data_IF_103934070579
#
_entry.id   IF_103934070579
#
_cell.length_a   1.000
_cell.length_b   1.000
_cell.length_c   1.000
_cell.angle_alpha   90.00
_cell.angle_beta   90.00
_cell.angle_gamma   90.00
#
_symmetry.space_group_name_H-M   'P 1'
#
loop_
_entity.id
_entity.type
_entity.pdbx_description
1 polymer ?
#
# COMPACT_ATOMS: atom_id res chain seq x y z
N UNK A 1 -39.28 11.38 -16.98
CA UNK A 1 -38.78 12.79 -16.21
C UNK A 1 -39.10 12.13 -14.59
N UNK A 2 -38.24 12.34 -13.74
CA UNK A 2 -38.12 11.61 -12.57
C UNK A 2 -37.99 13.51 -11.77
N UNK A 3 -39.41 13.55 -11.26
CA UNK A 3 -38.85 14.61 -10.14
C UNK A 3 -38.69 14.26 -9.36
N UNK A 4 -37.00 14.69 -9.05
CA UNK A 4 -36.80 15.04 -7.53
C UNK A 4 -37.11 15.92 -6.28
N UNK A 5 -37.75 15.69 -5.44
CA UNK A 5 -38.44 16.29 -4.19
C UNK A 5 -37.18 16.23 -3.38
N UNK A 6 -37.32 17.81 -2.88
CA UNK A 6 -36.14 18.09 -2.40
C UNK A 6 -35.81 17.68 -0.87
N UNK A 7 -37.19 17.05 -0.30
CA UNK A 7 -37.41 16.49 1.06
C UNK A 7 -36.29 14.80 0.91
N UNK A 8 -36.25 14.24 0.12
CA UNK A 8 -35.50 13.16 -0.83
C UNK A 8 -33.85 13.64 -0.66
N UNK A 9 -33.39 14.44 -1.00
CA UNK A 9 -32.40 15.37 -1.05
C UNK A 9 -31.59 15.14 0.76
N UNK A 10 -32.50 16.08 1.32
CA UNK A 10 -32.42 16.32 2.69
C UNK A 10 -32.35 14.94 3.69
N UNK A 11 -33.01 13.94 3.56
CA UNK A 11 -32.65 12.56 4.22
C UNK A 11 -31.82 12.25 3.42
N UNK A 12 -31.28 11.88 2.42
CA UNK A 12 -29.98 11.73 2.23
C UNK A 12 -28.62 12.00 2.93
N UNK A 13 -28.69 13.14 2.69
CA UNK A 13 -27.88 14.23 3.40
C UNK A 13 -27.78 13.95 4.92
N UNK A 14 -28.96 14.08 5.89
CA UNK A 14 -28.91 12.98 7.12
C UNK A 14 -28.55 11.98 7.27
N UNK A 15 -28.87 10.85 6.64
CA UNK A 15 -28.55 9.51 6.66
C UNK A 15 -26.50 9.34 6.60
N UNK A 16 -26.51 10.09 5.16
CA UNK A 16 -24.99 10.63 5.01
C UNK A 16 -24.16 11.12 5.99
N UNK A 17 -24.31 12.32 6.82
CA UNK A 17 -23.88 12.93 8.29
C UNK A 17 -24.05 11.67 9.08
N UNK A 18 -25.18 10.88 9.20
CA UNK A 18 -25.24 10.20 10.51
C UNK A 18 -24.20 8.93 10.29
N UNK A 19 -24.01 8.56 9.23
CA UNK A 19 -22.55 7.62 8.48
C UNK A 19 -21.76 8.11 8.86
N UNK A 20 -21.37 8.90 8.58
CA UNK A 20 -19.92 9.99 9.26
C UNK A 20 -19.66 10.27 10.61
N UNK A 21 -20.41 9.85 11.36
CA UNK A 21 -20.51 10.63 13.29
C UNK A 21 -19.77 9.01 13.61
N UNK A 22 -19.75 7.73 12.97
CA UNK A 22 -19.27 6.62 12.90
C UNK A 22 -17.63 6.64 12.88
N UNK A 23 -17.85 6.99 11.40
CA UNK A 23 -15.88 7.50 11.88
C UNK A 23 -14.98 8.40 12.68
N UNK A 24 -16.21 9.38 13.45
CA UNK A 24 -15.38 10.24 14.48
C UNK A 24 -14.77 9.28 15.79
N UNK A 25 -15.28 8.31 16.01
CA UNK A 25 -15.67 7.26 17.23
C UNK A 25 -13.75 6.41 17.11
N UNK A 26 -13.11 6.65 16.30
CA UNK A 26 -11.69 5.96 15.96
C UNK A 26 -10.80 6.69 16.60
N UNK A 27 -11.05 8.29 16.56
CA UNK A 27 -9.98 9.32 16.94
C UNK A 27 -9.94 9.39 18.43
N UNK A 28 -10.65 8.82 19.14
CA UNK A 28 -10.31 9.14 20.67
C UNK A 28 -9.30 7.90 21.05
N UNK A 29 -9.19 6.77 20.47
CA UNK A 29 -8.82 5.44 20.76
C UNK A 29 -6.91 5.64 20.94
N UNK A 30 -6.35 5.48 21.86
CA UNK A 30 -4.38 5.78 21.78
C UNK A 30 -4.59 4.59 20.56
N UNK A 31 -3.19 4.83 19.77
CA UNK A 31 -2.94 4.34 18.93
C UNK A 31 -1.92 2.90 19.77
N UNK A 32 -2.43 1.42 19.92
CA UNK A 32 -1.46 0.49 20.45
C UNK A 32 -0.46 -0.02 20.03
N UNK A 33 0.98 -0.16 20.60
CA UNK A 33 2.02 -0.22 20.16
C UNK A 33 1.57 -2.03 19.94
N UNK A 34 1.70 -1.91 18.81
CA UNK A 34 1.90 -3.69 18.49
C UNK A 34 3.69 -4.68 18.91
N UNK A 35 4.40 -3.81 19.52
CA UNK A 35 5.29 -4.21 19.59
C UNK A 35 5.04 -4.42 21.55
N UNK A 36 4.41 -3.64 21.98
CA UNK A 36 3.80 -3.70 23.35
C UNK A 36 3.07 -5.05 24.06
N UNK A 37 2.19 -4.74 22.96
CA UNK A 37 1.31 -6.18 22.60
C UNK A 37 1.52 -7.50 22.60
N UNK A 38 3.13 -8.00 21.68
CA UNK A 38 3.70 -8.84 21.59
C UNK A 38 4.54 -9.51 22.11
N UNK A 39 4.90 -8.39 23.62
CA UNK A 39 5.51 -9.10 24.57
C UNK A 39 5.13 -10.15 25.95
N UNK A 40 3.30 -9.84 25.54
CA UNK A 40 2.98 -10.80 26.18
C UNK A 40 2.65 -12.34 25.76
N UNK A 41 1.85 -13.15 25.60
CA UNK A 41 1.31 -14.50 24.75
C UNK A 41 -0.19 -13.67 24.27
N UNK A 42 -0.18 -13.62 23.05
CA UNK A 42 -1.81 -12.91 22.59
C UNK A 42 -2.61 -14.12 22.05
N UNK A 43 -3.81 -14.69 22.63
CA UNK A 43 -4.07 -15.79 22.42
C UNK A 43 -5.32 -15.42 20.37
N UNK A 44 -5.64 -14.11 20.26
CA UNK A 44 -5.73 -13.81 19.54
C UNK A 44 -5.40 -12.41 18.80
N UNK A 45 -6.09 -12.35 17.44
CA UNK A 45 -5.44 -10.77 16.70
C UNK A 45 -6.37 -9.76 17.55
N UNK A 46 -6.47 -8.69 18.19
CA UNK A 46 -7.33 -7.49 18.60
C UNK A 46 -7.92 -7.46 17.30
N UNK A 47 -9.20 -6.80 17.37
CA UNK A 47 -10.15 -6.45 16.72
C UNK A 47 -9.84 -4.97 15.92
N UNK A 48 -8.90 -4.04 16.13
CA UNK A 48 -8.97 -2.94 15.26
C UNK A 48 -7.48 -3.40 14.40
N UNK A 49 -7.17 -4.78 14.52
CA UNK A 49 -6.32 -5.30 13.54
C UNK A 49 -6.56 -6.04 12.50
N UNK A 50 -7.90 -6.31 12.48
CA UNK A 50 -8.49 -7.14 11.56
C UNK A 50 -9.65 -6.04 10.49
N UNK A 51 -9.18 -6.78 9.57
CA UNK A 51 -10.04 -6.07 8.35
C UNK A 51 -11.30 -6.83 8.33
N UNK A 52 -12.41 -5.70 8.08
CA UNK A 52 -13.70 -6.38 7.83
C UNK A 52 -13.90 -6.73 6.79
N UNK A 53 -13.41 -6.26 5.44
CA UNK A 53 -13.31 -7.28 4.29
C UNK A 53 -12.09 -8.11 3.85
N UNK A 54 -11.29 -8.83 4.12
CA UNK A 54 -10.15 -9.46 3.42
C UNK A 54 -10.48 -9.35 2.20
N UNK A 55 -9.61 -8.41 1.35
CA UNK A 55 -9.04 -9.10 -0.18
C UNK A 55 -8.67 -10.18 -0.03
N UNK A 56 -9.05 -11.23 -0.58
CA UNK A 56 -8.43 -12.22 -1.09
C UNK A 56 -7.06 -12.01 -1.47
N UNK A 57 -5.74 -13.38 -1.04
CA UNK A 57 -4.44 -12.79 -0.67
C UNK A 57 -3.78 -13.23 -2.30
N UNK A 58 -3.58 -11.34 -2.60
CA UNK A 58 -3.15 -11.53 -4.46
C UNK A 58 -1.98 -12.63 -4.74
N UNK A 59 -1.72 -13.51 -3.66
CA UNK A 59 -0.22 -14.15 -4.11
C UNK A 59 -1.20 -15.41 -4.49
N UNK A 60 -1.94 -15.52 -5.41
CA UNK A 60 -1.98 -16.97 -5.96
C UNK A 60 -0.84 -17.33 -6.21
N UNK A 61 -0.54 -18.99 -5.98
CA UNK A 61 0.29 -19.65 -5.64
C UNK A 61 0.83 -20.36 -6.90
N UNK A 62 0.60 -20.17 -7.96
CA UNK A 62 0.26 -20.47 -9.40
C UNK A 62 1.42 -19.96 -10.54
N UNK A 63 1.33 -18.60 -10.26
CA UNK A 63 2.09 -16.96 -10.94
C UNK A 63 3.49 -16.92 -10.18
N UNK A 64 4.32 -17.06 -10.56
CA UNK A 64 5.35 -16.73 -9.94
C UNK A 64 5.62 -15.06 -10.06
N UNK A 65 5.95 -14.14 -9.08
CA UNK A 65 5.77 -13.07 -9.09
C UNK A 65 6.70 -12.08 -9.89
N UNK A 66 6.08 -11.23 -10.69
CA UNK A 66 7.05 -10.37 -11.84
C UNK A 66 8.26 -9.83 -10.78
N UNK A 67 9.36 -10.38 -10.91
CA UNK A 67 10.71 -10.02 -10.95
C UNK A 67 10.68 -8.49 -10.29
N UNK A 68 10.82 -7.64 -9.34
CA UNK A 68 10.91 -6.70 -9.03
C UNK A 68 12.64 -5.57 -9.59
N UNK A 69 12.06 -5.04 -10.33
CA UNK A 69 13.35 -4.57 -11.05
C UNK A 69 14.53 -3.78 -10.11
N UNK A 70 15.74 -4.16 -10.22
CA UNK A 70 16.81 -3.81 -9.24
C UNK A 70 17.57 -2.75 -10.35
N UNK A 71 17.77 -1.58 -9.91
CA UNK A 71 18.92 -0.60 -10.72
C UNK A 71 20.58 -1.21 -10.17
N UNK A 72 21.43 -1.11 -11.19
CA UNK A 72 22.91 -0.90 -10.83
C UNK A 72 23.20 0.12 -10.30
N UNK A 73 23.87 0.78 -9.20
CA UNK A 73 24.34 2.08 -9.23
C UNK A 73 25.21 1.94 -9.82
N UNK A 74 26.38 1.10 -9.84
CA UNK A 74 27.43 1.25 -10.24
C UNK A 74 27.65 1.20 -11.45
N UNK A 75 26.64 0.51 -12.20
CA UNK A 75 27.15 0.69 -13.86
C UNK A 75 26.03 2.09 -14.26
N UNK A 76 25.61 2.80 -13.79
CA UNK A 76 24.95 4.13 -13.80
C UNK A 76 25.99 5.48 -13.47
N UNK A 77 26.96 5.16 -12.90
CA UNK A 77 28.28 5.82 -12.91
C UNK A 77 29.30 5.54 -13.66
N UNK A 78 29.82 4.15 -14.19
CA UNK A 78 30.31 3.85 -14.92
C UNK A 78 29.88 4.48 -16.29
N UNK A 79 30.93 5.42 -17.19
CA UNK A 79 30.14 5.89 -18.56
C UNK A 79 30.06 4.59 -19.55
N UNK A 80 30.64 3.68 -19.49
CA UNK A 80 30.52 2.70 -20.64
C UNK A 80 29.17 1.99 -20.41
N UNK A 81 28.70 2.00 -19.52
CA UNK A 81 27.53 1.19 -18.97
C UNK A 81 26.23 2.31 -18.33
N UNK A 82 26.72 3.44 -18.49
CA UNK A 82 25.67 4.61 -17.64
C UNK A 82 25.05 4.60 -18.93
N UNK A 83 24.75 4.54 -19.93
CA UNK A 83 23.76 5.14 -20.57
C UNK A 83 22.59 3.66 -21.02
N UNK A 84 22.74 2.62 -21.11
CA UNK A 84 22.20 1.29 -20.31
C UNK A 84 21.66 1.15 -19.35
N UNK A 85 21.65 1.63 -18.26
CA UNK A 85 21.33 1.49 -16.87
C UNK A 85 20.28 2.90 -16.72
N UNK A 86 20.68 3.84 -16.88
CA UNK A 86 19.94 4.84 -17.18
C UNK A 86 18.49 4.81 -17.78
N UNK A 87 18.51 4.18 -18.86
CA UNK A 87 17.32 3.75 -19.79
C UNK A 87 16.89 3.13 -18.94
N UNK A 88 17.09 1.82 -18.36
CA UNK A 88 16.70 0.72 -17.03
C UNK A 88 15.84 1.74 -16.28
N UNK A 89 16.56 2.41 -15.27
CA UNK A 89 15.83 3.50 -14.70
C UNK A 89 14.91 4.13 -15.17
N UNK A 90 14.78 5.06 -16.25
CA UNK A 90 13.80 5.79 -16.39
C UNK A 90 12.35 4.78 -16.86
N UNK A 91 12.48 4.01 -17.54
CA UNK A 91 11.55 2.54 -17.58
C UNK A 91 11.31 2.47 -16.40
N UNK A 92 12.22 1.86 -15.49
CA UNK A 92 11.44 1.26 -14.24
C UNK A 92 10.69 2.47 -13.41
N UNK A 93 10.87 3.75 -13.33
CA UNK A 93 10.64 4.44 -13.03
C UNK A 93 8.83 4.83 -13.43
N UNK A 94 8.64 4.41 -14.58
CA UNK A 94 7.47 4.51 -15.32
C UNK A 94 6.86 3.60 -15.91
N UNK A 95 7.02 2.35 -15.45
CA UNK A 95 6.18 1.31 -15.58
C UNK A 95 5.97 0.72 -14.29
N UNK A 96 7.33 0.87 -13.41
CA UNK A 96 6.57 0.02 -11.81
C UNK A 96 6.20 1.40 -10.86
N UNK A 97 6.95 2.44 -11.06
CA UNK A 97 7.53 3.65 -9.62
C UNK A 97 8.26 3.50 -8.25
N UNK A 98 8.72 2.10 -8.59
CA UNK A 98 9.42 1.51 -7.34
C UNK A 98 10.65 0.51 -7.74
N UNK A 99 11.66 0.33 -7.01
CA UNK A 99 12.84 -0.97 -7.52
C UNK A 99 13.68 -0.57 -6.46
N UNK A 100 14.47 -1.84 -7.05
CA UNK A 100 15.66 -2.75 -5.67
C UNK A 100 16.90 -1.78 -6.22
N UNK A 101 17.68 -1.35 -5.50
CA UNK A 101 19.19 -0.53 -5.98
C UNK A 101 20.59 -1.93 -5.41
N UNK A 102 21.10 -2.01 -6.37
CA UNK A 102 22.61 -2.76 -5.89
C UNK A 102 23.70 -1.80 -6.35
N UNK A 103 24.31 -2.34 -5.24
CA UNK A 103 25.76 -1.74 -5.36
C UNK A 103 26.84 -2.99 -5.16
N UNK A 104 26.79 -4.30 -6.11
CA UNK A 104 27.05 -5.83 -5.82
C UNK A 104 28.35 -5.44 -6.55
N UNK A 105 29.48 -5.18 -5.70
CA UNK A 105 31.42 -5.12 -6.36
C UNK A 105 31.40 -6.74 -6.86
N UNK A 106 30.83 -6.81 -7.98
CA UNK A 106 31.05 -7.81 -9.03
C UNK A 106 32.85 -7.41 -9.60
N UNK A 107 33.84 -7.74 -8.74
CA UNK A 107 35.56 -8.43 -9.42
C UNK A 107 36.08 -9.04 -7.95
N UNK A 108 35.75 -9.79 -7.71
CA UNK A 108 37.30 -10.83 -7.49
C UNK A 108 36.69 -12.25 -8.61
#
# INVERSE_FOLDING_TARGET
MASHSPLVVAAAFVFQWHASTQFSRLRDAPVQSVQELIKKPIPAVPQPFILDDPQPPILSTSTPLPLLPTIDMKHLIINETSDSELEKLHSTCKEWGFFQVSLKIHDL
#
